data_IF_494553913137
#
_entry.id   IF_494553913137
#
_cell.length_a   1.000
_cell.length_b   1.000
_cell.length_c   1.000
_cell.angle_alpha   90.00
_cell.angle_beta   90.00
_cell.angle_gamma   90.00
#
_symmetry.space_group_name_H-M   'P 1'
#
loop_
_entity.id
_entity.type
_entity.pdbx_description
1 polymer ?
#
# COMPACT_ATOMS: atom_id res chain seq x y z
N UNK A 1 13.11 3.01 41.41
CA UNK A 1 13.79 1.77 40.56
C UNK A 1 13.90 2.04 39.24
N UNK A 2 15.26 1.35 39.02
CA UNK A 2 15.63 1.57 37.10
C UNK A 2 15.15 -0.50 36.39
N UNK A 3 15.39 0.09 35.28
CA UNK A 3 15.63 -1.32 34.20
C UNK A 3 16.67 -2.04 34.93
N UNK A 4 17.69 -1.06 35.13
CA UNK A 4 19.09 -2.06 35.31
C UNK A 4 18.83 -2.54 36.67
N UNK A 5 18.23 -2.18 37.53
CA UNK A 5 18.09 -3.43 39.56
C UNK A 5 16.65 -4.13 38.17
N UNK A 6 15.85 -4.44 37.58
CA UNK A 6 14.79 -5.63 37.60
C UNK A 6 15.76 -6.74 36.66
N UNK A 7 17.02 -6.14 35.28
CA UNK A 7 18.11 -6.85 35.30
C UNK A 7 18.87 -7.61 36.23
N UNK A 8 19.15 -6.88 36.99
CA UNK A 8 20.38 -7.78 38.10
C UNK A 8 19.23 -8.56 38.96
N UNK A 9 18.60 -8.34 39.21
CA UNK A 9 17.04 -8.94 40.24
C UNK A 9 16.92 -10.04 39.27
N UNK A 10 16.29 -10.30 37.93
CA UNK A 10 15.77 -11.11 37.77
C UNK A 10 17.19 -12.35 36.72
N UNK A 11 18.30 -11.86 36.67
CA UNK A 11 19.56 -12.51 36.83
C UNK A 11 19.98 -13.39 38.15
N UNK A 12 19.60 -12.45 39.09
CA UNK A 12 19.83 -13.28 40.28
C UNK A 12 18.80 -14.33 41.09
N UNK A 13 17.69 -13.69 40.51
CA UNK A 13 16.09 -15.13 40.50
C UNK A 13 16.55 -16.29 40.01
N UNK A 14 16.81 -16.05 38.26
CA UNK A 14 17.50 -17.17 37.83
C UNK A 14 18.30 -18.23 38.48
N UNK A 15 19.17 -17.63 38.55
CA UNK A 15 20.88 -18.38 38.88
C UNK A 15 20.72 -18.70 40.51
N UNK A 16 19.92 -18.27 41.25
CA UNK A 16 19.67 -18.63 42.46
C UNK A 16 21.26 -18.27 43.30
N UNK A 17 21.68 -17.36 42.95
CA UNK A 17 23.44 -17.13 42.93
C UNK A 17 23.96 -15.58 42.73
N UNK A 18 24.16 -14.64 43.78
CA UNK A 18 24.48 -13.97 43.24
C UNK A 18 25.87 -13.70 42.58
N UNK A 19 26.85 -14.97 42.76
CA UNK A 19 28.01 -15.27 42.07
C UNK A 19 27.70 -15.24 40.42
N UNK A 20 27.10 -16.24 40.20
CA UNK A 20 26.38 -16.64 38.68
C UNK A 20 25.81 -15.51 38.25
N UNK A 21 24.72 -15.13 38.44
CA UNK A 21 24.43 -14.16 38.34
C UNK A 21 25.55 -12.68 37.80
N UNK A 22 26.24 -12.25 38.33
CA UNK A 22 27.78 -11.08 38.06
C UNK A 22 27.89 -11.75 37.15
N UNK A 23 28.52 -13.24 37.01
CA UNK A 23 29.23 -14.11 35.66
C UNK A 23 28.75 -13.70 34.74
N UNK A 24 27.24 -14.03 34.83
CA UNK A 24 26.62 -14.01 33.24
C UNK A 24 26.44 -12.24 32.52
N UNK A 25 26.01 -11.32 33.88
CA UNK A 25 26.37 -10.23 33.71
C UNK A 25 27.52 -10.15 33.23
N UNK A 26 28.18 -10.32 33.07
CA UNK A 26 30.03 -9.96 32.83
C UNK A 26 30.17 -8.87 33.88
N UNK A 27 30.23 -8.39 35.43
CA UNK A 27 30.29 -7.63 36.29
C UNK A 27 30.78 -8.69 37.27
N UNK A 28 30.99 -7.89 38.68
CA UNK A 28 31.72 -8.06 39.88
C UNK A 28 30.39 -8.60 40.55
N UNK A 29 30.64 -8.87 41.35
CA UNK A 29 29.37 -9.79 42.44
C UNK A 29 29.14 -8.64 43.10
N UNK A 30 29.98 -7.53 43.80
CA UNK A 30 29.30 -6.24 45.05
C UNK A 30 28.55 -5.19 44.30
N UNK A 31 28.45 -5.13 42.98
CA UNK A 31 27.61 -4.13 42.12
C UNK A 31 26.28 -4.83 42.31
N UNK A 32 26.11 -5.94 41.95
CA UNK A 32 24.81 -6.60 41.90
C UNK A 32 23.91 -6.78 43.23
N UNK A 33 24.92 -7.49 44.41
CA UNK A 33 24.66 -7.08 45.51
C UNK A 33 23.84 -6.05 46.21
N UNK A 34 24.30 -5.00 45.41
CA UNK A 34 24.68 -3.21 46.62
C UNK A 34 23.12 -2.81 45.31
N UNK A 35 22.69 -3.39 44.14
CA UNK A 35 21.27 -2.72 43.36
C UNK A 35 20.67 -3.65 44.08
N UNK A 36 20.81 -4.72 44.55
CA UNK A 36 19.52 -5.38 44.64
C UNK A 36 19.19 -5.17 45.99
N UNK A 37 20.01 -4.86 47.08
CA UNK A 37 20.17 -4.15 48.63
C UNK A 37 19.29 -2.59 48.34
N UNK A 38 19.72 -1.85 47.25
CA UNK A 38 18.95 -0.78 46.95
C UNK A 38 17.42 -0.91 46.32
N UNK A 39 17.24 -1.81 45.38
CA UNK A 39 15.89 -2.33 45.06
C UNK A 39 14.83 -2.39 46.37
N UNK A 40 15.28 -3.45 47.21
CA UNK A 40 15.13 -4.21 48.45
C UNK A 40 14.38 -2.76 49.12
N UNK A 41 15.58 -2.06 49.52
CA UNK A 41 15.13 -0.77 50.26
C UNK A 41 14.21 0.46 49.49
N UNK A 42 14.05 0.52 48.25
CA UNK A 42 12.91 1.12 48.00
C UNK A 42 11.51 0.58 47.82
N UNK A 43 11.53 -0.51 47.53
CA UNK A 43 10.63 -1.41 47.87
C UNK A 43 9.96 -1.93 49.20
N UNK A 44 10.98 -1.53 49.96
CA UNK A 44 10.33 -1.24 51.41
C UNK A 44 10.19 -3.04 52.19
N UNK A 45 10.83 -4.12 50.78
CA UNK A 45 10.72 -5.32 51.28
C UNK A 45 11.91 -6.30 50.59
N UNK A 46 12.06 -7.32 51.33
CA UNK A 46 13.17 -8.36 50.76
C UNK A 46 12.42 -9.27 50.05
N UNK A 47 13.32 -8.96 48.77
CA UNK A 47 13.33 -9.92 47.51
C UNK A 47 13.99 -11.34 47.54
N UNK A 48 14.89 -11.38 47.85
CA UNK A 48 15.38 -12.74 48.32
C UNK A 48 15.61 -13.12 49.52
N UNK A 49 15.43 -14.59 49.91
CA UNK A 49 15.64 -15.17 51.33
C UNK A 49 17.07 -15.81 50.65
N UNK A 50 17.77 -15.30 52.28
CA UNK A 50 18.99 -15.28 52.46
C UNK A 50 19.70 -16.06 53.14
N UNK A 51 20.19 -16.97 53.20
CA UNK A 51 20.81 -18.09 53.93
C UNK A 51 22.17 -18.60 53.64
N UNK A 52 22.81 -18.84 54.80
CA UNK A 52 24.46 -18.68 54.47
C UNK A 52 24.48 -19.92 53.18
N UNK A 53 23.68 -20.59 53.54
CA UNK A 53 23.56 -22.33 52.40
C UNK A 53 23.14 -22.17 50.98
N UNK A 54 21.96 -20.85 50.74
CA UNK A 54 20.73 -20.99 49.48
C UNK A 54 20.30 -19.41 49.30
N UNK A 55 20.37 -19.26 48.37
CA UNK A 55 19.27 -17.88 47.98
C UNK A 55 18.25 -18.28 47.32
N UNK A 56 17.17 -17.67 47.97
CA UNK A 56 15.61 -18.22 47.10
C UNK A 56 14.57 -16.74 46.91
N UNK A 57 13.91 -16.75 46.59
CA UNK A 57 12.58 -15.85 46.42
C UNK A 57 12.34 -15.84 47.26
N UNK A 58 11.63 -14.63 47.77
CA UNK A 58 10.68 -14.44 48.79
C UNK A 58 9.16 -14.40 48.29
N UNK A 59 7.96 -14.56 48.70
CA UNK A 59 6.52 -14.39 48.19
C UNK A 59 6.62 -12.70 47.26
N UNK A 60 7.07 -11.59 47.64
CA UNK A 60 7.44 -10.67 46.98
C UNK A 60 8.36 -10.55 45.75
N UNK A 61 9.45 -11.26 45.90
CA UNK A 61 10.36 -11.66 44.87
C UNK A 61 9.63 -12.13 43.63
N UNK A 62 8.70 -13.47 43.94
CA UNK A 62 7.88 -13.85 42.86
C UNK A 62 7.08 -13.14 42.11
N UNK A 63 6.56 -12.47 42.85
CA UNK A 63 5.44 -11.60 42.12
C UNK A 63 6.48 -10.65 41.42
N UNK A 64 7.66 -9.76 41.88
CA UNK A 64 8.37 -8.95 41.27
C UNK A 64 8.95 -9.78 40.00
N UNK A 65 9.13 -10.71 39.95
CA UNK A 65 9.63 -11.79 39.14
C UNK A 65 9.10 -11.83 37.43
N UNK A 66 7.77 -12.03 37.90
CA UNK A 66 7.00 -11.95 36.45
C UNK A 66 6.55 -10.46 35.72
N UNK A 67 6.62 -9.73 37.09
CA UNK A 67 6.35 -8.49 36.59
C UNK A 67 7.68 -7.65 35.64
N UNK A 68 8.57 -8.00 36.44
CA UNK A 68 9.98 -7.26 35.28
C UNK A 68 10.47 -8.20 34.42
N UNK A 69 10.11 -9.58 33.70
CA UNK A 69 10.11 -9.85 32.79
C UNK A 69 9.10 -9.17 31.97
N UNK A 70 8.35 -8.64 32.07
CA UNK A 70 7.03 -8.55 31.41
C UNK A 70 7.79 -6.77 30.98
N UNK A 71 8.08 -6.15 32.16
CA UNK A 71 8.64 -4.78 31.96
C UNK A 71 10.09 -4.48 30.94
N UNK A 72 10.97 -6.01 31.16
CA UNK A 72 12.23 -5.86 30.49
C UNK A 72 11.55 -5.81 28.67
N UNK A 73 11.09 -7.02 28.59
CA UNK A 73 10.22 -7.23 27.55
C UNK A 73 9.96 -6.20 27.07
N UNK A 74 9.17 -5.33 27.18
CA UNK A 74 8.36 -4.50 27.06
C UNK A 74 9.16 -2.93 26.22
N UNK A 75 10.41 -2.94 27.35
CA UNK A 75 11.61 -1.95 26.68
C UNK A 75 12.49 -2.79 26.06
N UNK A 76 13.14 -3.66 25.85
CA UNK A 76 13.22 -3.98 24.31
C UNK A 76 11.93 -3.71 23.17
N UNK A 77 11.20 -4.60 23.73
CA UNK A 77 9.77 -4.16 22.35
C UNK A 77 9.95 -2.13 22.12
N UNK A 78 9.82 -1.67 22.96
CA UNK A 78 9.69 -0.10 22.65
C UNK A 78 11.31 0.08 21.95
N UNK A 79 12.77 -0.44 22.42
CA UNK A 79 14.03 0.50 21.61
C UNK A 79 13.73 -0.70 19.96
N UNK A 80 13.66 -1.84 19.82
CA UNK A 80 13.56 -2.73 18.61
C UNK A 80 12.59 -2.03 17.65
N UNK A 81 10.91 -1.40 18.01
CA UNK A 81 10.04 -0.78 17.68
C UNK A 81 10.27 0.47 16.97
N UNK A 82 11.26 1.37 18.25
CA UNK A 82 11.60 2.61 17.63
C UNK A 82 12.85 2.50 16.32
N UNK A 83 13.65 1.99 16.20
CA UNK A 83 14.64 1.43 15.85
C UNK A 83 13.74 1.16 14.06
N UNK A 84 12.87 0.11 14.22
CA UNK A 84 12.28 -0.18 13.17
C UNK A 84 11.51 1.12 12.26
N UNK A 85 11.11 1.77 13.03
CA UNK A 85 10.31 3.02 12.56
C UNK A 85 11.10 3.97 12.35
N UNK A 86 12.33 4.22 12.67
CA UNK A 86 13.79 5.23 12.15
C UNK A 86 13.97 4.55 10.47
N UNK A 87 14.05 2.73 10.79
CA UNK A 87 13.95 2.55 9.24
C UNK A 87 13.49 2.00 7.99
N UNK A 88 11.95 2.74 8.58
CA UNK A 88 10.70 2.87 7.80
C UNK A 88 10.66 1.36 7.48
N UNK A 89 10.40 0.38 8.31
CA UNK A 89 10.28 -0.61 8.67
C UNK A 89 8.68 -1.40 9.66
N UNK A 90 8.47 -0.09 10.42
CA UNK A 90 7.26 -0.03 11.11
C UNK A 90 6.77 1.31 10.73
N UNK A 91 5.82 1.49 10.70
CA UNK A 91 4.32 2.93 10.88
C UNK A 91 3.06 2.17 10.16
N UNK A 92 2.67 3.61 9.83
CA UNK A 92 1.69 3.23 8.47
C UNK A 92 2.00 3.94 7.30
N UNK A 93 1.66 3.85 6.14
CA UNK A 93 1.62 4.51 4.36
C UNK A 93 -0.33 4.14 4.08
N UNK A 94 -0.33 5.58 4.11
CA UNK A 94 -1.76 5.86 3.37
C UNK A 94 -1.51 6.19 1.88
N UNK A 95 -2.33 5.33 1.35
CA UNK A 95 -1.90 5.28 -0.22
C UNK A 95 -2.98 5.25 -0.92
N UNK A 96 -3.03 6.57 -1.88
CA UNK A 96 -4.16 6.69 -3.00
C UNK A 96 -4.49 6.11 -4.40
N UNK A 97 -5.59 5.68 -4.96
CA UNK A 97 -5.12 5.63 -6.62
C UNK A 97 -6.00 5.75 -7.22
N UNK A 98 -6.06 6.28 -8.20
CA UNK A 98 -6.96 6.93 -9.11
C UNK A 98 -7.31 5.47 -10.13
N UNK A 99 -8.55 5.62 -10.26
CA UNK A 99 -9.94 4.52 -11.12
C UNK A 99 -9.19 3.40 -11.53
N UNK A 100 -8.57 3.43 -13.02
CA UNK A 100 -8.68 2.18 -13.37
C UNK A 100 -7.03 1.70 -12.45
N UNK A 101 -6.18 2.62 -12.33
CA UNK A 101 -4.80 2.00 -11.59
C UNK A 101 -5.32 1.04 -10.45
N UNK A 102 -6.19 1.70 -9.66
CA UNK A 102 -6.89 0.69 -8.73
C UNK A 102 -7.04 -1.03 -9.04
N UNK A 103 -7.14 -1.11 -10.34
CA UNK A 103 -7.84 -2.67 -10.78
C UNK A 103 -6.24 -3.47 -11.53
N UNK A 104 -5.57 -2.15 -12.20
CA UNK A 104 -4.00 -3.53 -12.19
C UNK A 104 -3.00 -2.95 -11.17
N UNK A 105 -2.31 -1.73 -10.84
CA UNK A 105 -1.42 -1.73 -10.04
C UNK A 105 -1.52 -1.83 -8.65
N UNK A 106 -2.88 -1.06 -8.00
CA UNK A 106 -3.06 -1.17 -6.80
C UNK A 106 -2.39 -2.75 -6.03
N UNK A 107 -3.36 -3.60 -6.41
CA UNK A 107 -2.87 -5.49 -6.22
C UNK A 107 -1.47 -5.59 -6.13
N UNK A 108 -0.63 -5.19 -7.23
CA UNK A 108 0.56 -5.79 -7.52
C UNK A 108 1.52 -4.45 -6.70
N UNK A 109 1.41 -3.02 -6.38
CA UNK A 109 2.14 -2.48 -5.36
C UNK A 109 1.80 -2.60 -4.36
N UNK A 110 0.67 -3.39 -3.78
CA UNK A 110 0.36 -3.53 -2.28
C UNK A 110 0.71 -4.78 -1.94
N UNK A 111 0.77 -5.81 -2.43
CA UNK A 111 1.64 -7.28 -2.23
C UNK A 111 2.86 -6.85 -2.48
N UNK A 112 3.76 -6.40 -3.30
CA UNK A 112 5.42 -6.11 -3.49
C UNK A 112 5.61 -5.38 -1.98
N UNK A 113 4.87 -4.05 -1.93
CA UNK A 113 5.47 -3.39 -0.55
C UNK A 113 4.89 -4.44 0.74
N UNK A 114 3.82 -4.66 1.07
CA UNK A 114 3.65 -5.67 2.20
C UNK A 114 4.75 -6.54 2.40
N UNK A 115 4.91 -7.67 1.16
CA UNK A 115 6.14 -8.65 1.44
C UNK A 115 7.26 -8.23 1.75
N UNK A 116 7.97 -7.02 1.63
CA UNK A 116 9.21 -6.18 1.61
C UNK A 116 9.28 -5.53 3.30
N UNK A 117 8.22 -5.30 3.40
CA UNK A 117 7.95 -4.41 4.92
C UNK A 117 6.63 -4.83 5.62
N UNK A 118 6.89 -5.94 6.24
CA UNK A 118 5.12 -6.82 6.83
C UNK A 118 4.86 -6.22 8.15
N UNK A 119 5.69 -5.38 8.70
CA UNK A 119 5.23 -4.65 10.12
C UNK A 119 4.92 -3.06 9.56
N UNK A 120 4.80 -2.64 8.37
CA UNK A 120 4.21 -1.74 7.94
C UNK A 120 2.79 -1.52 7.69
N UNK A 121 1.82 -0.85 8.15
CA UNK A 121 0.19 -1.22 8.09
C UNK A 121 0.08 -0.42 6.50
N UNK A 122 -0.56 -0.92 5.83
CA UNK A 122 -0.79 0.17 4.40
C UNK A 122 -2.64 0.47 4.77
N UNK A 123 -2.86 1.86 4.55
CA UNK A 123 -3.92 1.87 4.40
C UNK A 123 -5.08 2.48 2.55
N UNK A 124 -5.11 2.08 2.26
CA UNK A 124 -5.23 2.10 0.80
C UNK A 124 -6.96 2.63 0.64
N UNK A 125 -6.69 3.96 -0.51
CA UNK A 125 -7.57 4.48 -0.88
C UNK A 125 -8.46 4.40 -2.41
N UNK A 126 -9.28 3.73 -2.62
CA UNK A 126 -8.76 3.62 -3.86
C UNK A 126 -10.43 4.35 -4.62
N UNK A 127 -10.20 4.35 -5.88
CA UNK A 127 -10.53 5.84 -7.62
C UNK A 127 -11.20 6.79 -6.95
N UNK A 128 -9.93 7.23 -6.21
CA UNK A 128 -9.82 8.65 -5.92
C UNK A 128 -9.50 9.46 -6.67
N UNK A 129 -10.65 10.51 -7.39
CA UNK A 129 -9.94 11.47 -8.58
C UNK A 129 -8.27 12.55 -8.02
N UNK A 130 -7.82 12.91 -8.91
CA UNK A 130 -6.79 13.83 -9.03
C UNK A 130 -7.07 14.97 -7.56
N UNK A 131 -7.90 15.88 -7.95
CA UNK A 131 -8.20 16.73 -6.71
C UNK A 131 -7.75 16.78 -5.34
N UNK A 132 -9.04 15.25 -5.12
CA UNK A 132 -9.08 15.24 -3.82
C UNK A 132 -7.55 14.13 -3.01
N UNK A 133 -6.86 13.76 -4.62
CA UNK A 133 -5.53 13.19 -3.91
C UNK A 133 -4.17 13.85 -3.53
N UNK A 134 -4.65 15.15 -4.04
CA UNK A 134 -3.83 16.39 -3.68
C UNK A 134 -4.13 17.34 -2.53
N UNK A 135 -5.27 17.17 -2.13
CA UNK A 135 -5.67 18.07 -1.20
C UNK A 135 -5.25 17.01 0.17
N UNK A 136 -5.53 15.33 -0.35
CA UNK A 136 -5.40 14.68 0.93
C UNK A 136 -3.55 14.74 1.52
N UNK A 137 -2.72 15.07 0.06
CA UNK A 137 -1.27 15.29 -0.22
C UNK A 137 -0.42 16.14 0.77
N UNK A 138 -1.36 17.31 0.32
CA UNK A 138 -1.20 18.19 1.42
C UNK A 138 -1.42 18.62 3.10
N UNK A 139 -2.84 17.97 2.92
CA UNK A 139 -3.25 17.73 4.43
C UNK A 139 -2.52 16.92 5.37
N UNK A 140 -1.54 15.94 4.52
CA UNK A 140 -1.31 14.73 5.44
C UNK A 140 -1.77 13.47 5.55
N UNK A 141 -2.82 13.43 4.93
CA UNK A 141 -3.75 12.46 5.05
C UNK A 141 -3.58 11.22 4.23
N UNK A 142 -3.09 11.47 3.23
CA UNK A 142 -2.35 10.48 2.15
C UNK A 142 -1.04 10.47 2.13
N UNK A 143 0.25 9.80 2.05
CA UNK A 143 1.31 9.67 1.85
C UNK A 143 1.89 9.76 0.55
N UNK A 144 1.08 9.03 -0.36
CA UNK A 144 1.53 8.41 -1.63
C UNK A 144 0.47 8.84 -2.31
N UNK A 145 0.58 8.71 -3.60
CA UNK A 145 -0.71 8.99 -4.75
C UNK A 145 -0.17 8.92 -6.17
N UNK A 146 -1.14 7.60 -6.56
CA UNK A 146 -1.18 7.10 -7.92
C UNK A 146 -2.38 7.97 -8.63
N UNK A 147 -1.91 9.15 -9.19
CA UNK A 147 -2.74 10.12 -9.81
C UNK A 147 -2.57 10.63 -11.35
N UNK A 148 -3.38 11.31 -12.21
CA UNK A 148 -3.36 11.75 -13.41
C UNK A 148 -2.94 12.97 -13.07
N UNK A 149 -1.60 13.85 -14.46
CA UNK A 149 -1.46 15.08 -14.29
C UNK A 149 -2.26 15.27 -15.45
N UNK A 150 -2.37 17.03 -15.77
CA UNK A 150 -1.99 18.28 -14.47
C UNK A 150 -1.97 17.50 -13.29
N UNK A 151 -1.39 18.74 -12.34
CA UNK A 151 -1.36 18.90 -11.14
C UNK A 151 -0.57 20.31 -10.45
N UNK A 152 -1.64 21.31 -10.22
CA UNK A 152 -1.46 22.57 -10.08
C UNK A 152 -0.81 22.55 -8.61
N UNK A 153 -0.11 22.28 -7.81
CA UNK A 153 0.59 22.26 -6.56
C UNK A 153 2.36 21.81 -6.39
N UNK A 154 2.52 23.46 -5.91
CA UNK A 154 3.90 23.72 -6.43
C UNK A 154 4.45 23.27 -4.86
N UNK A 155 3.99 22.11 -3.62
CA UNK A 155 4.34 21.87 -2.83
C UNK A 155 4.53 20.06 -2.79
N UNK A 156 4.17 20.03 -4.21
CA UNK A 156 4.30 18.41 -4.80
C UNK A 156 4.91 17.64 -5.72
N UNK A 157 5.79 16.52 -5.09
CA UNK A 157 6.83 16.22 -6.04
C UNK A 157 5.90 15.28 -7.52
N UNK A 158 5.82 15.42 -8.40
CA UNK A 158 4.95 14.51 -9.40
C UNK A 158 6.13 13.81 -10.41
N UNK A 159 5.95 12.25 -10.26
CA UNK A 159 6.60 11.73 -11.34
C UNK A 159 6.17 10.97 -12.10
N UNK A 160 6.25 11.30 -13.14
CA UNK A 160 5.19 10.46 -14.40
C UNK A 160 5.56 8.72 -14.56
N UNK A 161 5.09 8.10 -14.76
CA UNK A 161 5.47 6.87 -14.05
C UNK A 161 5.08 5.67 -16.02
N UNK A 162 3.73 6.23 -16.37
CA UNK A 162 4.22 6.22 -17.65
C UNK A 162 2.83 6.47 -18.48
N UNK A 163 2.69 6.51 -19.76
CA UNK A 163 1.61 7.07 -20.66
C UNK A 163 0.88 5.83 -20.81
N UNK A 164 -0.78 5.99 -20.75
CA UNK A 164 -1.49 4.87 -20.92
C UNK A 164 -2.44 5.35 -22.02
N UNK A 165 -2.54 4.92 -23.17
CA UNK A 165 -3.29 4.44 -23.98
C UNK A 165 -5.39 4.73 -23.79
N UNK A 166 -5.78 5.41 -24.38
CA UNK A 166 -7.37 5.27 -23.71
C UNK A 166 -8.00 4.07 -24.71
N UNK A 167 -9.19 3.60 -24.57
CA UNK A 167 -9.86 2.87 -25.35
C UNK A 167 -11.63 3.04 -25.41
N UNK A 168 -11.84 2.38 -25.89
CA UNK A 168 -13.94 2.92 -25.60
C UNK A 168 -14.12 1.47 -25.31
N UNK A 169 -15.01 2.03 -24.72
CA UNK A 169 -16.26 1.12 -23.53
C UNK A 169 -17.41 1.14 -24.29
N UNK A 170 -17.72 -0.32 -24.38
CA UNK A 170 -18.99 -0.28 -25.73
C UNK A 170 -19.77 -1.28 -24.88
N UNK A 171 -20.98 -1.05 -24.39
CA UNK A 171 -21.64 -2.05 -24.18
C UNK A 171 -21.77 -3.41 -25.69
N UNK A 172 -21.63 -4.99 -25.06
CA UNK A 172 -21.73 -5.94 -25.60
C UNK A 172 -22.65 -5.93 -27.24
N UNK A 173 -23.95 -5.31 -26.82
CA UNK A 173 -24.71 -5.29 -27.79
C UNK A 173 -24.74 -4.21 -28.55
N UNK A 174 -23.58 -3.85 -28.75
CA UNK A 174 -23.26 -2.50 -29.79
C UNK A 174 -22.79 -2.74 -30.73
N UNK A 175 -23.47 -1.91 -32.00
CA UNK A 175 -22.99 -2.09 -33.48
C UNK A 175 -21.59 -2.54 -33.58
N UNK A 176 -20.75 -1.53 -33.04
CA UNK A 176 -19.15 -1.53 -32.63
C UNK A 176 -18.79 -1.81 -32.06
N UNK A 177 -19.10 -2.72 -31.26
CA UNK A 177 -19.00 -4.02 -30.45
C UNK A 177 -18.03 -4.90 -31.12
N UNK A 178 -18.20 -5.50 -31.87
CA UNK A 178 -17.28 -6.58 -33.11
C UNK A 178 -15.83 -6.25 -33.50
N UNK A 179 -15.82 -4.89 -33.79
CA UNK A 179 -14.63 -4.15 -34.54
C UNK A 179 -13.37 -4.33 -33.57
N UNK A 180 -12.14 -4.51 -33.91
CA UNK A 180 -11.31 -4.90 -33.44
C UNK A 180 -10.72 -3.89 -33.37
N UNK A 181 -10.53 -3.09 -34.05
CA UNK A 181 -9.94 -1.30 -33.28
C UNK A 181 -11.29 -0.47 -34.18
N UNK A 182 -11.42 0.98 -33.28
CA UNK A 182 -12.21 1.93 -33.36
C UNK A 182 -11.60 2.84 -34.12
N UNK A 183 -12.30 3.57 -34.76
CA UNK A 183 -11.90 4.97 -35.38
C UNK A 183 -12.86 5.68 -33.71
N UNK A 184 -12.42 7.13 -33.57
CA UNK A 184 -13.04 7.15 -32.53
C UNK A 184 -14.18 8.68 -32.82
N UNK A 185 -13.90 8.26 -34.00
CA UNK A 185 -15.36 9.35 -35.15
C UNK A 185 -16.34 9.02 -35.02
N UNK A 186 -16.72 7.53 -35.39
CA UNK A 186 -17.40 6.28 -35.38
C UNK A 186 -18.56 6.60 -34.09
N UNK A 187 -17.76 7.08 -33.08
CA UNK A 187 -18.90 7.18 -31.71
C UNK A 187 -19.62 8.79 -31.72
N UNK A 188 -19.16 9.82 -32.88
CA UNK A 188 -19.51 11.25 -32.86
C UNK A 188 -20.85 11.34 -32.37
N UNK A 189 -21.65 10.58 -32.36
CA UNK A 189 -23.56 10.52 -32.25
C UNK A 189 -24.01 9.36 -31.05
N UNK A 190 -22.82 8.96 -30.47
CA UNK A 190 -23.13 8.03 -29.41
C UNK A 190 -23.42 9.19 -27.68
N UNK A 191 -24.39 8.54 -26.92
CA UNK A 191 -24.32 9.57 -25.77
C UNK A 191 -23.01 8.98 -24.91
N UNK A 192 -22.31 9.99 -24.04
CA UNK A 192 -20.99 9.47 -23.21
C UNK A 192 -21.36 9.44 -21.90
N UNK A 193 -21.10 8.76 -21.13
CA UNK A 193 -20.56 8.94 -20.03
C UNK A 193 -18.96 8.89 -19.06
N UNK A 194 -19.27 10.11 -18.71
CA UNK A 194 -17.97 10.92 -18.53
C UNK A 194 -17.42 10.92 -17.14
N UNK A 195 -16.50 11.38 -16.60
CA UNK A 195 -15.82 11.94 -15.48
C UNK A 195 -16.20 13.38 -15.14
N UNK A 196 -16.49 13.56 -13.90
CA UNK A 196 -16.76 15.37 -13.39
C UNK A 196 -16.06 15.93 -14.35
N UNK A 197 -16.93 17.09 -14.97
CA UNK A 197 -16.78 18.08 -15.84
C UNK A 197 -16.81 19.26 -14.38
N UNK A 198 -17.21 19.34 -13.03
CA UNK A 198 -16.55 20.31 -12.13
C UNK A 198 -17.10 20.00 -10.40
N UNK A 199 -15.37 20.14 -10.43
CA UNK A 199 -14.57 20.57 -11.02
C UNK A 199 -13.77 19.57 -11.79
N UNK A 200 -13.03 20.20 -13.17
CA UNK A 200 -13.10 19.03 -14.43
C UNK A 200 -11.96 18.64 -14.00
N UNK A 201 -12.33 17.32 -14.08
CA UNK A 201 -11.00 15.72 -13.60
C UNK A 201 -10.31 16.00 -14.92
N UNK A 202 -8.66 15.32 -14.45
CA UNK A 202 -7.83 15.27 -15.86
C UNK A 202 -8.23 14.35 -16.81
N UNK A 203 -9.13 13.28 -16.50
CA UNK A 203 -10.22 12.19 -17.11
C UNK A 203 -10.59 12.66 -18.50
N UNK A 204 -11.71 13.85 -17.58
CA UNK A 204 -12.61 14.67 -18.40
C UNK A 204 -12.01 15.55 -19.63
N UNK A 205 -10.89 16.42 -19.28
CA UNK A 205 -9.82 17.11 -20.29
C UNK A 205 -9.32 16.14 -21.06
N UNK A 206 -8.83 15.57 -20.79
CA UNK A 206 -7.93 14.11 -21.75
C UNK A 206 -9.26 13.40 -23.06
N UNK A 207 -10.28 13.30 -21.87
CA UNK A 207 -11.76 12.78 -23.42
C UNK A 207 -12.04 13.43 -24.11
N UNK A 208 -12.20 15.12 -23.48
CA UNK A 208 -13.01 15.80 -24.12
C UNK A 208 -11.44 16.80 -25.68
N UNK A 209 -10.51 16.55 -25.02
CA UNK A 209 -9.00 16.59 -26.24
C UNK A 209 -9.11 15.72 -27.21
N UNK A 210 -9.35 14.76 -26.65
CA UNK A 210 -9.21 12.82 -27.62
C UNK A 210 -10.67 13.59 -28.93
N UNK A 211 -11.85 13.66 -28.30
CA UNK A 211 -12.58 13.77 -28.99
C UNK A 211 -12.72 15.22 -30.35
N UNK A 212 -12.13 16.66 -29.43
CA UNK A 212 -12.18 17.39 -30.12
C UNK A 212 -11.22 16.86 -31.85
N UNK A 213 -10.11 16.87 -31.40
CA UNK A 213 -9.02 15.86 -32.26
C UNK A 213 -9.59 15.08 -33.11
N UNK A 214 -10.55 14.43 -32.79
CA UNK A 214 -11.28 13.54 -33.98
C UNK A 214 -12.52 14.09 -34.78
N UNK A 215 -12.21 15.97 -34.31
CA UNK A 215 -13.51 16.64 -34.92
C UNK A 215 -15.03 16.58 -34.56
N UNK A 216 -15.24 16.31 -33.32
CA UNK A 216 -16.51 16.34 -32.34
C UNK A 216 -16.38 16.86 -31.21
N UNK A 217 -17.16 16.96 -29.85
CA UNK A 217 -17.70 17.37 -28.89
C UNK A 217 -18.17 16.42 -28.27
N UNK A 218 -18.19 15.46 -27.50
CA UNK A 218 -18.86 14.27 -26.63
C UNK A 218 -20.18 15.06 -26.18
N UNK A 219 -20.77 13.95 -26.48
CA UNK A 219 -22.35 14.65 -25.75
C UNK A 219 -22.48 13.58 -24.13
N UNK A 220 -22.27 14.28 -23.60
CA UNK A 220 -22.18 13.25 -21.88
C UNK A 220 -23.25 13.42 -21.23
N UNK A 221 -23.51 12.65 -21.17
CA UNK A 221 -25.31 12.23 -20.30
C UNK A 221 -25.36 12.27 -19.50
N UNK A 222 -24.19 11.47 -18.85
CA UNK A 222 -24.33 11.13 -16.88
C UNK A 222 -22.29 11.31 -16.90
N UNK A 223 -22.39 12.04 -15.66
CA UNK A 223 -20.73 11.94 -15.26
C UNK A 223 -21.15 11.52 -13.74
N UNK A 224 -19.55 10.56 -13.55
CA UNK A 224 -19.22 9.50 -12.64
C UNK A 224 -17.98 9.69 -11.96
N UNK A 225 -17.27 9.71 -10.69
CA UNK A 225 -16.26 9.49 -10.24
C UNK A 225 -15.50 8.72 -10.53
N UNK A 226 -16.45 7.19 -10.06
CA UNK A 226 -15.37 6.13 -10.23
C UNK A 226 -15.31 5.06 -11.06
N UNK A 227 -14.07 4.86 -11.69
CA UNK A 227 -14.43 4.36 -13.07
C UNK A 227 -15.13 2.68 -13.00
N UNK A 228 -15.37 2.40 -11.79
CA UNK A 228 -16.60 1.12 -11.64
C UNK A 228 -17.90 1.09 -11.68
N UNK A 229 -18.44 2.36 -11.56
CA UNK A 229 -19.39 3.06 -12.17
C UNK A 229 -19.64 3.45 -13.23
N UNK A 230 -18.64 4.20 -14.17
CA UNK A 230 -18.21 4.58 -15.06
C UNK A 230 -18.51 2.85 -16.27
N UNK A 231 -18.08 1.53 -16.25
CA UNK A 231 -17.91 0.48 -16.35
C UNK A 231 -19.30 0.27 -16.25
N UNK A 232 -19.94 -0.14 -15.49
CA UNK A 232 -21.20 -0.49 -15.06
C UNK A 232 -22.75 -0.11 -16.12
N UNK A 233 -22.22 1.14 -16.07
CA UNK A 233 -23.18 2.36 -16.60
C UNK A 233 -23.16 2.28 -18.67
N UNK A 234 -21.97 1.80 -18.61
CA UNK A 234 -21.56 1.19 -20.45
C UNK A 234 -22.64 -0.21 -20.43
N UNK A 235 -22.43 -1.22 -19.23
CA UNK A 235 -22.62 -2.27 -19.48
C UNK A 235 -24.39 -2.42 -19.37
N UNK A 236 -24.73 -1.70 -18.71
CA UNK A 236 -26.17 -1.19 -18.43
C UNK A 236 -26.85 -0.92 -20.21
N UNK A 237 -25.45 -0.18 -20.90
CA UNK A 237 -26.26 0.19 -22.13
C UNK A 237 -26.75 1.76 -22.34
N UNK A 238 -26.18 2.76 -20.92
CA UNK A 238 -26.60 3.39 -21.10
C UNK A 238 -25.54 4.97 -22.23
N UNK A 239 -24.61 4.35 -23.02
CA UNK A 239 -23.77 4.70 -23.59
C UNK A 239 -22.85 4.10 -23.75
N UNK A 240 -21.51 5.20 -24.26
CA UNK A 240 -20.22 4.77 -24.49
C UNK A 240 -19.43 5.37 -23.38
N UNK A 241 -17.81 5.04 -23.61
CA UNK A 241 -17.13 5.86 -22.72
C UNK A 241 -15.87 5.40 -23.42
N UNK A 242 -14.63 6.69 -22.98
CA UNK A 242 -13.64 6.11 -23.15
C UNK A 242 -12.47 6.37 -21.53
N UNK A 243 -12.05 5.13 -21.56
CA UNK A 243 -10.88 5.19 -20.55
C UNK A 243 -9.37 4.86 -20.51
N UNK A 244 -8.36 4.81 -19.56
CA UNK A 244 -7.42 4.22 -19.85
C UNK A 244 -7.39 2.82 -20.05
N UNK A 245 -6.30 2.47 -21.00
CA UNK A 245 -6.39 0.77 -21.12
C UNK A 245 -6.28 -0.55 -19.88
N UNK A 246 -5.91 0.46 -18.89
CA UNK A 246 -6.03 -0.59 -17.44
C UNK A 246 -6.89 -0.72 -17.08
N UNK A 247 -8.11 -0.52 -17.41
CA UNK A 247 -9.37 -0.79 -17.24
C UNK A 247 -10.24 -1.98 -17.59
N UNK A 248 -9.09 -2.44 -18.59
CA UNK A 248 -9.51 -4.24 -18.83
C UNK A 248 -9.41 -5.38 -17.32
N UNK A 249 -8.87 -4.63 -16.89
CA UNK A 249 -8.59 -5.47 -15.10
C UNK A 249 -9.25 -5.51 -14.62
N UNK A 250 -10.82 -4.27 -14.39
CA UNK A 250 -12.08 -4.40 -13.89
C UNK A 250 -13.00 -5.33 -15.10
N UNK A 251 -13.54 -6.50 -14.36
CA UNK A 251 -14.26 -7.06 -15.08
C UNK A 251 -15.64 -7.47 -14.74
N UNK A 252 -16.09 -6.72 -15.41
CA UNK A 252 -17.71 -6.67 -15.64
C UNK A 252 -18.48 -6.79 -16.95
N UNK A 253 -19.28 -8.27 -16.84
CA UNK A 253 -19.76 -8.66 -17.73
C UNK A 253 -21.08 -7.66 -18.40
N UNK A 254 -21.46 -7.35 -20.05
CA UNK A 254 -21.79 -6.59 -20.71
C UNK A 254 -21.66 -5.18 -21.64
N UNK A 255 -19.74 -5.37 -21.00
CA UNK A 255 -19.29 -4.70 -21.61
C UNK A 255 -18.08 -4.86 -22.46
N UNK A 256 -17.61 -4.19 -23.60
CA UNK A 256 -16.29 -4.58 -24.39
C UNK A 256 -15.33 -3.60 -24.10
N UNK A 257 -14.25 -3.81 -24.56
CA UNK A 257 -12.99 -2.83 -24.24
C UNK A 257 -12.12 -2.83 -25.94
N UNK A 258 -12.38 -1.70 -26.72
CA UNK A 258 -11.80 -1.69 -27.94
C UNK A 258 -11.20 -0.96 -27.80
N UNK A 259 -9.49 -0.59 -28.69
CA UNK A 259 -8.57 0.35 -28.96
C UNK A 259 -9.00 1.09 -30.18
N UNK A 260 -8.33 2.04 -29.95
CA UNK A 260 -8.30 3.00 -30.60
C UNK A 260 -7.52 3.33 -32.05
N UNK A 261 -7.80 3.78 -33.28
CA UNK A 261 -7.06 3.77 -34.25
C UNK A 261 -6.39 4.69 -33.86
N UNK A 262 -4.70 4.79 -34.02
CA UNK A 262 -4.18 6.39 -33.59
C UNK A 262 -4.13 6.43 -32.58
N UNK A 263 -4.57 5.47 -31.74
CA UNK A 263 -4.00 5.79 -30.34
C UNK A 263 -2.87 6.53 -29.51
N UNK A 264 -2.02 6.60 -29.96
CA UNK A 264 -0.47 7.43 -29.55
C UNK A 264 -1.34 8.79 -29.33
N UNK A 265 -2.38 9.46 -29.77
CA UNK A 265 -2.38 10.63 -29.94
C UNK A 265 -3.51 10.92 -28.73
N UNK A 266 -4.14 9.56 -28.15
CA UNK A 266 -5.26 9.81 -27.11
C UNK A 266 -4.64 9.01 -25.80
N UNK A 267 -3.78 9.45 -25.40
CA UNK A 267 -2.86 8.91 -24.37
C UNK A 267 -3.44 9.96 -22.93
N UNK A 268 -3.32 9.12 -21.67
CA UNK A 268 -3.18 9.72 -20.39
C UNK A 268 -2.05 9.33 -19.53
N UNK A 269 -1.54 10.46 -19.02
CA UNK A 269 -0.68 10.08 -17.72
C UNK A 269 -1.10 9.46 -16.74
N UNK A 270 -0.04 8.35 -16.35
CA UNK A 270 -0.13 8.32 -14.76
C UNK A 270 0.94 8.73 -13.97
N UNK A 271 1.21 9.31 -12.94
CA UNK A 271 2.01 9.56 -12.55
C UNK A 271 2.03 8.77 -10.73
N UNK A 272 2.99 9.05 -10.04
CA UNK A 272 2.91 9.32 -8.27
C UNK A 272 3.65 10.43 -7.72
N UNK A 273 2.54 11.14 -6.93
CA UNK A 273 2.59 11.79 -6.17
C UNK A 273 2.94 11.79 -4.74
N UNK A 274 3.33 12.98 -4.40
CA UNK A 274 4.15 13.20 -2.16
C UNK A 274 4.83 13.92 -2.43
N UNK A 275 4.19 14.76 -1.04
CA UNK A 275 4.96 16.02 -0.26
C UNK A 275 5.84 16.16 -0.73
N UNK A 276 6.57 17.46 -1.19
CA UNK A 276 8.05 17.88 -1.36
C UNK A 276 8.30 18.10 0.17
N UNK A 277 9.75 17.76 0.26
CA UNK A 277 10.58 17.88 1.18
C UNK A 277 11.10 16.68 2.11
N UNK A 278 11.89 16.24 3.00
CA UNK A 278 12.27 15.37 3.52
C UNK A 278 11.61 13.95 3.71
N UNK A 279 11.55 12.77 2.65
CA UNK A 279 11.01 11.72 2.30
C UNK A 279 11.12 10.70 2.86
N UNK A 280 10.23 10.30 3.67
CA UNK A 280 10.09 9.72 4.95
C UNK A 280 10.87 8.23 4.38
N UNK A 281 11.52 7.21 4.83
CA UNK A 281 11.75 6.15 4.63
C UNK A 281 11.04 5.26 3.94
N UNK A 282 9.93 5.40 4.76
CA UNK A 282 7.90 4.40 3.89
C UNK A 282 8.14 5.00 2.83
N UNK A 283 8.18 6.40 2.45
CA UNK A 283 7.75 6.64 0.95
C UNK A 283 8.18 6.34 -0.08
N UNK A 284 9.73 6.70 0.54
CA UNK A 284 11.22 5.94 -0.19
C UNK A 284 10.55 4.65 -0.74
N UNK A 285 10.94 3.39 0.41
CA UNK A 285 10.41 1.90 -0.32
C UNK A 285 9.29 2.38 -0.77
N UNK A 286 8.34 3.36 -0.64
CA UNK A 286 6.81 2.68 -1.63
C UNK A 286 7.41 2.88 -3.30
N UNK A 287 8.43 4.12 -3.54
CA UNK A 287 8.70 4.96 -4.58
C UNK A 287 9.94 3.64 -5.27
N UNK A 288 10.46 2.82 -4.69
CA UNK A 288 11.76 2.20 -4.84
C UNK A 288 10.40 0.70 -5.31
N UNK A 289 9.51 0.31 -4.75
CA UNK A 289 8.56 -0.61 -4.85
C UNK A 289 7.47 -0.73 -6.21
N UNK A 290 7.13 1.00 -6.43
CA UNK A 290 6.44 1.11 -7.64
C UNK A 290 7.46 1.30 -8.99
N UNK A 291 8.88 1.86 -8.69
CA UNK A 291 9.57 1.47 -9.55
C UNK A 291 10.24 -0.16 -10.29
N UNK A 292 9.98 -1.00 -9.10
CA UNK A 292 10.39 -2.02 -9.62
C UNK A 292 9.43 -2.83 -10.03
N UNK A 293 8.34 -2.71 -9.67
CA UNK A 293 6.87 -3.58 -10.44
C UNK A 293 6.74 -2.94 -11.65
N UNK A 294 6.77 -1.57 -12.15
CA UNK A 294 6.46 -1.19 -13.27
C UNK A 294 8.02 -1.78 -14.04
N UNK A 295 8.86 -2.05 -13.68
CA UNK A 295 10.34 -2.64 -14.91
C UNK A 295 9.96 -3.98 -14.74
N UNK A 296 9.39 -4.66 -14.07
CA UNK A 296 9.27 -6.21 -14.09
C UNK A 296 7.92 -6.37 -15.36
N UNK A 297 6.74 -5.32 -15.53
CA UNK A 297 5.42 -5.48 -16.14
C UNK A 297 6.11 -5.06 -17.66
N UNK A 298 7.34 -4.63 -17.79
CA UNK A 298 7.69 -3.88 -18.95
C UNK A 298 8.85 -5.24 -19.84
N UNK A 299 9.52 -6.03 -19.13
CA UNK A 299 10.13 -7.58 -19.42
C UNK A 299 8.88 -8.49 -19.57
N UNK A 300 8.56 -8.62 -21.29
CA UNK A 300 7.52 -10.03 -21.54
C UNK A 300 7.70 -11.57 -20.40
N UNK A 301 6.69 -11.52 -19.51
CA UNK A 301 6.99 -12.67 -18.88
C UNK A 301 6.69 -13.95 -20.37
N UNK A 302 7.06 -14.74 -20.24
CA UNK A 302 7.49 -16.28 -21.05
C UNK A 302 6.06 -16.54 -20.59
N UNK A 303 5.25 -16.44 -21.62
CA UNK A 303 3.78 -17.03 -21.52
C UNK A 303 4.28 -18.29 -20.64
N UNK A 304 2.86 -18.67 -19.86
CA UNK A 304 2.38 -20.15 -19.82
C UNK A 304 2.41 -21.14 -20.75
N UNK A 305 3.45 -21.86 -21.14
CA UNK A 305 3.37 -23.05 -22.64
C UNK A 305 2.04 -23.52 -22.30
N UNK A 306 1.26 -23.59 -22.94
CA UNK A 306 -0.04 -24.05 -22.77
C UNK A 306 0.17 -24.98 -23.76
N UNK A 307 0.42 -26.43 -22.87
CA UNK A 307 0.24 -27.67 -23.91
C UNK A 307 -1.50 -27.82 -23.71
N UNK A 308 -1.98 -28.00 -25.28
CA UNK A 308 -3.04 -28.72 -25.61
C UNK A 308 -3.09 -30.15 -24.83
N UNK A 309 -4.11 -30.28 -23.42
CA UNK A 309 -4.59 -31.40 -23.30
C UNK A 309 -5.15 -32.29 -24.76
N UNK A 310 -4.77 -33.30 -24.53
CA UNK A 310 -5.17 -34.14 -26.02
C UNK A 310 -6.31 -35.10 -25.26
N UNK A 311 -7.72 -34.83 -26.26
CA UNK A 311 -8.79 -35.28 -26.07
C UNK A 311 -8.69 -37.09 -26.44
N UNK A 312 -9.21 -37.25 -24.58
CA UNK A 312 -9.14 -38.87 -24.41
C UNK A 312 -10.15 -39.24 -25.00
N UNK A 313 -10.28 -40.31 -25.84
CA UNK A 313 -11.08 -40.98 -26.88
C UNK A 313 -12.22 -41.97 -25.17
N UNK A 314 -13.34 -42.09 -25.80
CA UNK A 314 -14.07 -42.59 -24.90
C UNK A 314 -13.87 -44.21 -25.22
N UNK A 315 -13.35 -45.53 -24.27
CA UNK A 315 -13.40 -46.69 -24.82
C UNK A 315 -14.69 -47.26 -24.67
N UNK A 316 -15.30 -47.66 -26.43
CA UNK A 316 -15.93 -48.35 -26.19
C UNK A 316 -16.46 -49.63 -25.76
N UNK A 317 -16.99 -49.98 -25.24
CA UNK A 317 -18.38 -51.12 -24.84
C UNK A 317 -19.27 -51.41 -25.97
#
# INVERSE_FOLDING_TARGET
MELRHLEYFVAVAEELSFTRAAERLTIAQSPVSQQIRKLERELGTDLFDRTTRSVGLTDAGRILYAEAIDLLAASRRAADNTRLAGQGRLGRLALAFTGSATYELMPLLVRAYAQRFPNVTLEVRSEMLTPAQVDGLLEGSISAGLLRPPVAADDLVVEVLRHEPLVALLPVTHPLATQINLDLADLREEPFIGYPSSPPSAMHQAIISACRQAGFTPRIRQEVAETSSLVALVAAGLGVALAPASVRHLRINGVTHRPLRGSAQATVMLAVAYKKGPVSPLIRGYLETTRAVLRSQKQPSPGPSFKPEEPSLPESI
#
